data_IF_598322386603
#
_entry.id   IF_598322386603
#
_cell.length_a   1.000
_cell.length_b   1.000
_cell.length_c   1.000
_cell.angle_alpha   90.00
_cell.angle_beta   90.00
_cell.angle_gamma   90.00
#
_symmetry.space_group_name_H-M   'P 1'
#
loop_
_entity.id
_entity.type
_entity.pdbx_description
1 polymer ?
#
# COMPACT_ATOMS: atom_id res chain seq x y z
N UNK A 1 20.43 -52.95 -47.00
CA UNK A 1 19.51 -51.63 -46.90
C UNK A 1 18.65 -51.79 -45.95
N UNK A 2 18.66 -51.45 -44.72
CA UNK A 2 17.86 -50.71 -43.44
C UNK A 2 16.87 -49.46 -43.74
N UNK A 3 15.37 -50.00 -43.22
CA UNK A 3 14.57 -48.72 -43.88
C UNK A 3 15.46 -47.58 -41.90
N UNK A 4 15.28 -46.40 -42.89
CA UNK A 4 15.18 -45.12 -42.23
C UNK A 4 14.34 -44.77 -41.47
N UNK A 5 14.93 -45.07 -40.06
CA UNK A 5 12.93 -44.61 -39.39
C UNK A 5 13.31 -43.16 -39.43
N UNK A 6 12.33 -42.85 -40.11
CA UNK A 6 11.04 -41.47 -39.86
C UNK A 6 11.04 -41.00 -38.47
N UNK A 7 12.15 -40.23 -38.19
CA UNK A 7 11.75 -39.13 -36.90
C UNK A 7 10.57 -38.79 -36.50
N UNK A 8 9.46 -39.25 -36.04
CA UNK A 8 8.45 -38.55 -35.75
C UNK A 8 8.32 -36.94 -35.13
N UNK A 9 8.19 -36.17 -35.55
CA UNK A 9 8.40 -34.76 -35.02
C UNK A 9 7.00 -34.86 -34.00
N UNK A 10 7.66 -34.22 -32.82
CA UNK A 10 7.29 -34.06 -31.89
C UNK A 10 6.09 -32.81 -32.16
N UNK A 11 4.93 -32.90 -32.37
CA UNK A 11 3.89 -31.70 -32.39
C UNK A 11 3.95 -30.97 -30.49
N UNK A 12 4.32 -30.11 -30.74
CA UNK A 12 4.33 -29.12 -28.92
C UNK A 12 3.29 -28.69 -29.13
N UNK A 13 2.67 -30.06 -27.87
CA UNK A 13 1.38 -29.01 -27.55
C UNK A 13 1.66 -27.85 -27.27
N UNK A 14 0.99 -26.79 -27.81
CA UNK A 14 1.17 -25.19 -27.26
C UNK A 14 1.71 -24.83 -25.50
N UNK A 15 2.63 -24.15 -25.68
CA UNK A 15 3.00 -24.00 -23.87
C UNK A 15 1.52 -23.94 -22.99
N UNK A 16 1.56 -24.76 -22.02
CA UNK A 16 0.40 -24.77 -21.05
C UNK A 16 0.51 -23.23 -20.43
N UNK A 17 -0.66 -22.22 -20.82
CA UNK A 17 -0.11 -20.89 -20.43
C UNK A 17 -0.58 -21.08 -18.91
N UNK A 18 0.81 -20.96 -17.96
CA UNK A 18 1.20 -20.74 -16.66
C UNK A 18 0.28 -19.55 -16.14
N UNK A 19 -0.72 -19.79 -15.52
CA UNK A 19 -1.74 -18.86 -14.79
C UNK A 19 -0.96 -18.03 -13.83
N UNK A 20 -1.19 -16.34 -14.34
CA UNK A 20 -0.79 -15.32 -13.00
C UNK A 20 -1.81 -15.22 -12.46
N UNK A 21 -0.47 -14.79 -11.24
CA UNK A 21 -1.31 -13.92 -10.15
C UNK A 21 -1.60 -12.78 -10.61
N UNK A 22 -2.58 -11.98 -9.54
CA UNK A 22 -2.61 -10.40 -9.84
C UNK A 22 -1.41 -9.52 -9.98
N UNK A 23 0.00 -10.10 -8.85
CA UNK A 23 0.84 -8.80 -9.16
C UNK A 23 1.81 -9.32 -10.06
N UNK A 24 1.78 -10.99 -10.94
CA UNK A 24 2.19 -11.08 -12.11
C UNK A 24 1.71 -10.16 -13.50
N UNK A 25 0.00 -10.43 -13.57
CA UNK A 25 -0.47 -9.70 -14.28
C UNK A 25 0.01 -7.94 -14.30
N UNK A 26 -0.24 -7.83 -13.33
CA UNK A 26 -0.43 -5.95 -13.31
C UNK A 26 1.18 -5.86 -13.99
N UNK A 27 2.28 -6.15 -13.09
CA UNK A 27 3.65 -6.07 -13.81
C UNK A 27 3.51 -6.05 -15.02
N UNK A 28 3.25 -7.59 -15.73
CA UNK A 28 3.20 -8.46 -17.16
C UNK A 28 2.49 -6.86 -17.76
N UNK A 29 1.57 -6.33 -18.37
CA UNK A 29 0.94 -5.22 -18.20
C UNK A 29 1.91 -4.05 -18.39
N UNK A 30 2.63 -3.73 -17.07
CA UNK A 30 3.18 -2.50 -17.06
C UNK A 30 4.52 -2.78 -17.66
N UNK A 31 4.94 -3.78 -17.99
CA UNK A 31 6.28 -4.51 -18.62
C UNK A 31 6.01 -4.38 -20.22
N UNK A 32 4.42 -4.24 -20.79
CA UNK A 32 4.35 -4.90 -22.12
C UNK A 32 4.89 -6.33 -22.56
N UNK A 33 4.58 -6.69 -21.30
CA UNK A 33 4.79 -8.76 -21.69
C UNK A 33 3.49 -9.22 -21.53
N UNK A 34 3.60 -10.28 -22.15
CA UNK A 34 2.41 -11.09 -22.55
C UNK A 34 2.36 -12.12 -21.18
N UNK A 35 3.33 -12.60 -20.61
CA UNK A 35 3.37 -13.58 -19.28
C UNK A 35 4.92 -12.99 -18.54
N UNK A 36 5.23 -12.86 -17.23
CA UNK A 36 5.85 -13.07 -16.23
C UNK A 36 5.65 -14.20 -15.20
N UNK A 37 7.12 -14.38 -14.53
CA UNK A 37 7.16 -15.36 -13.60
C UNK A 37 7.78 -14.96 -12.30
N UNK A 38 7.92 -15.39 -11.19
CA UNK A 38 8.46 -15.05 -10.10
C UNK A 38 10.09 -15.15 -10.30
N UNK A 39 10.89 -14.32 -10.23
CA UNK A 39 12.29 -14.37 -10.01
C UNK A 39 12.73 -13.28 -11.80
N UNK A 40 11.78 -12.75 -12.55
CA UNK A 40 11.79 -12.38 -13.74
C UNK A 40 12.16 -10.68 -13.32
N UNK A 41 13.30 -10.28 -14.01
CA UNK A 41 13.63 -8.77 -13.55
C UNK A 41 12.95 -8.21 -14.63
N UNK A 42 12.02 -6.66 -14.62
CA UNK A 42 11.35 -6.05 -15.82
C UNK A 42 11.47 -4.68 -15.30
N UNK A 43 11.79 -4.07 -16.73
CA UNK A 43 11.44 -2.57 -16.39
C UNK A 43 10.20 -2.54 -16.58
N UNK A 44 9.62 -1.34 -15.64
CA UNK A 44 8.18 -1.65 -15.05
C UNK A 44 7.79 0.13 -15.47
N UNK A 45 6.83 0.88 -16.32
CA UNK A 45 6.11 1.87 -16.64
C UNK A 45 5.36 2.37 -15.85
N UNK A 46 5.76 3.70 -14.71
CA UNK A 46 5.08 3.74 -13.58
C UNK A 46 4.19 4.55 -13.79
N UNK A 47 2.19 4.26 -13.34
CA UNK A 47 1.32 4.75 -13.42
C UNK A 47 1.41 6.26 -12.25
N UNK A 48 2.21 6.02 -11.22
CA UNK A 48 1.91 6.91 -9.98
C UNK A 48 3.28 7.00 -9.65
N UNK A 49 3.85 8.26 -9.37
CA UNK A 49 4.92 8.25 -8.12
C UNK A 49 4.59 9.16 -7.12
N UNK A 50 4.31 8.84 -5.88
CA UNK A 50 4.45 9.86 -4.74
C UNK A 50 5.87 10.21 -4.10
N UNK A 51 5.50 11.33 -3.38
CA UNK A 51 6.96 11.45 -2.88
C UNK A 51 6.03 12.40 -1.66
N UNK A 52 6.83 13.19 -0.62
CA UNK A 52 6.79 13.48 0.62
C UNK A 52 7.61 14.38 1.04
N UNK A 53 7.52 14.99 2.38
CA UNK A 53 8.34 16.65 2.71
C UNK A 53 9.42 15.79 3.37
N UNK A 54 9.63 14.33 3.55
CA UNK A 54 10.88 13.60 4.29
C UNK A 54 11.82 13.42 2.98
N UNK A 55 11.42 12.43 2.26
CA UNK A 55 11.90 11.80 1.19
C UNK A 55 12.36 12.60 -0.08
N UNK A 56 11.37 13.65 -0.84
CA UNK A 56 10.81 14.37 -1.83
C UNK A 56 12.58 15.16 -1.96
N UNK A 57 12.99 16.10 -1.14
CA UNK A 57 14.03 16.82 -1.23
C UNK A 57 15.19 15.78 -1.98
N UNK A 58 15.06 14.58 -1.25
CA UNK A 58 16.45 13.56 -1.59
C UNK A 58 15.92 13.21 -3.12
N UNK A 59 14.70 13.13 -3.41
CA UNK A 59 14.94 12.14 -4.54
C UNK A 59 15.34 13.70 -6.04
N UNK A 60 14.50 14.68 -5.21
CA UNK A 60 14.62 15.78 -6.12
C UNK A 60 16.29 16.48 -6.67
N UNK A 61 16.72 16.78 -5.67
CA UNK A 61 18.53 16.59 -5.82
C UNK A 61 19.18 15.18 -6.62
N UNK A 62 18.74 14.11 -6.55
CA UNK A 62 19.06 13.21 -7.46
C UNK A 62 18.93 13.14 -8.92
N UNK A 63 17.47 13.42 -8.69
CA UNK A 63 16.96 14.06 -10.42
C UNK A 63 17.60 15.25 -11.11
N UNK A 64 17.89 16.29 -10.14
CA UNK A 64 18.44 17.30 -11.07
C UNK A 64 20.00 16.93 -11.22
N UNK A 65 20.61 16.04 -10.13
CA UNK A 65 22.06 15.50 -10.53
C UNK A 65 22.57 14.95 -11.62
N UNK A 66 21.20 13.69 -11.76
CA UNK A 66 21.62 13.03 -13.08
C UNK A 66 20.94 13.41 -14.33
N UNK A 67 19.91 13.79 -14.53
CA UNK A 67 19.37 14.39 -15.44
C UNK A 67 19.35 16.14 -15.76
N UNK A 68 19.79 16.85 -14.90
CA UNK A 68 20.38 17.95 -15.23
C UNK A 68 19.56 19.37 -14.35
N UNK A 69 20.16 20.05 -14.24
CA UNK A 69 18.92 21.34 -13.35
C UNK A 69 17.89 21.39 -14.26
N UNK A 70 17.91 21.58 -15.43
CA UNK A 70 16.69 22.21 -16.22
C UNK A 70 16.29 20.79 -16.68
N UNK A 71 16.18 19.46 -16.43
CA UNK A 71 15.41 18.77 -16.47
C UNK A 71 13.85 18.58 -16.67
N UNK A 72 13.09 18.30 -17.08
CA UNK A 72 11.90 17.88 -16.83
C UNK A 72 11.21 16.77 -16.94
N UNK A 73 10.35 16.43 -15.38
CA UNK A 73 9.91 15.62 -15.18
C UNK A 73 9.16 14.57 -15.90
N UNK A 74 9.17 13.33 -16.37
CA UNK A 74 8.58 12.06 -17.48
C UNK A 74 6.85 12.66 -17.65
N UNK A 75 6.49 13.01 -16.78
CA UNK A 75 5.13 13.53 -16.76
C UNK A 75 4.65 13.91 -15.39
N UNK A 76 3.92 15.06 -15.43
CA UNK A 76 3.74 15.71 -14.40
C UNK A 76 2.28 15.65 -13.83
N UNK A 77 1.63 15.21 -14.32
CA UNK A 77 -0.07 14.59 -13.93
C UNK A 77 0.50 13.42 -13.16
N UNK A 78 1.45 12.51 -13.13
CA UNK A 78 1.88 10.75 -12.43
C UNK A 78 2.39 11.39 -11.51
N UNK A 79 2.93 12.39 -11.65
CA UNK A 79 3.44 12.74 -10.06
C UNK A 79 2.79 13.56 -8.92
N UNK A 80 3.06 12.81 -7.18
CA UNK A 80 1.75 13.42 -6.75
C UNK A 80 2.69 13.89 -5.50
N UNK A 81 2.85 14.81 -4.82
CA UNK A 81 3.27 15.75 -3.93
C UNK A 81 2.43 15.95 -2.87
N UNK A 82 2.66 15.03 -1.82
CA UNK A 82 1.68 15.54 -0.19
C UNK A 82 3.21 15.66 1.27
N UNK A 83 2.97 17.03 1.53
CA UNK A 83 3.52 17.31 2.90
C UNK A 83 2.81 17.07 3.66
N UNK A 84 3.40 15.75 4.80
CA UNK A 84 2.12 15.58 6.25
C UNK A 84 3.23 15.22 7.28
N UNK A 85 4.40 14.98 7.27
CA UNK A 85 5.37 14.23 8.35
C UNK A 85 5.20 15.97 8.89
N UNK A 86 5.79 16.70 8.15
CA UNK A 86 6.07 18.59 9.02
C UNK A 86 5.84 19.18 9.00
N UNK A 87 4.69 19.41 8.02
CA UNK A 87 3.36 20.78 8.38
C UNK A 87 3.57 21.05 9.19
N UNK A 88 3.55 20.49 10.98
CA UNK A 88 2.81 20.85 12.20
C UNK A 88 4.24 21.31 12.60
N UNK A 89 5.03 21.88 12.73
CA UNK A 89 6.52 21.87 12.89
C UNK A 89 6.73 23.53 13.29
N UNK A 90 7.54 23.62 14.16
CA UNK A 90 8.71 25.02 14.30
C UNK A 90 10.12 24.77 13.52
N UNK A 91 10.50 23.62 13.58
CA UNK A 91 11.43 23.15 13.24
C UNK A 91 12.25 23.93 11.82
N UNK A 92 13.11 24.57 11.68
CA UNK A 92 13.31 25.35 10.55
C UNK A 92 13.60 24.36 9.44
N UNK A 93 14.83 23.26 10.03
CA UNK A 93 15.20 22.47 8.90
C UNK A 93 13.90 21.54 8.20
N UNK A 94 12.79 21.16 9.21
CA UNK A 94 11.97 20.36 8.58
C UNK A 94 10.88 21.58 7.88
N UNK A 95 10.56 22.77 8.02
CA UNK A 95 9.66 23.01 7.11
C UNK A 95 11.18 23.58 5.89
N UNK A 96 12.50 23.80 5.58
CA UNK A 96 12.89 24.28 4.45
C UNK A 96 12.74 23.17 3.45
N UNK A 97 12.45 21.59 4.12
CA UNK A 97 11.79 20.53 3.11
C UNK A 97 10.53 21.12 2.09
N UNK A 98 9.68 21.37 3.17
CA UNK A 98 8.56 21.66 2.04
C UNK A 98 8.89 23.06 1.34
N UNK A 99 9.60 24.29 1.62
CA UNK A 99 9.83 24.87 0.69
C UNK A 99 10.66 24.36 -1.05
N UNK A 100 11.72 23.28 -0.51
CA UNK A 100 12.26 22.84 -1.58
C UNK A 100 10.99 22.06 -2.46
N UNK A 101 10.07 21.09 -1.72
CA UNK A 101 9.03 20.77 -2.83
C UNK A 101 8.27 21.86 -3.21
N UNK A 102 7.52 23.18 -2.67
CA UNK A 102 7.22 24.58 -3.05
C UNK A 102 7.73 24.81 -4.28
N UNK A 103 8.82 24.62 -4.65
CA UNK A 103 10.20 25.23 -5.63
C UNK A 103 9.96 24.64 -6.53
N UNK A 104 10.35 23.36 -6.60
CA UNK A 104 10.04 21.99 -7.41
C UNK A 104 8.66 22.28 -8.10
N UNK A 105 7.43 21.98 -7.28
CA UNK A 105 6.40 21.54 -7.73
C UNK A 105 6.00 22.82 -8.66
N UNK A 106 6.46 24.56 -8.52
CA UNK A 106 6.49 25.56 -9.10
C UNK A 106 7.21 25.44 -10.38
N UNK A 107 8.49 24.85 -10.88
CA UNK A 107 9.22 24.93 -11.87
C UNK A 107 8.76 23.45 -12.59
N UNK A 108 8.36 22.97 -11.96
CA UNK A 108 8.14 21.64 -12.88
C UNK A 108 6.44 21.45 -13.07
N UNK A 109 5.23 22.81 -12.93
CA UNK A 109 4.06 22.82 -12.80
C UNK A 109 3.41 21.20 -12.55
N UNK A 110 3.75 21.01 -11.45
CA UNK A 110 3.41 19.90 -11.13
C UNK A 110 1.74 19.68 -10.79
N UNK A 111 0.91 19.01 -11.26
CA UNK A 111 -0.43 18.79 -10.89
C UNK A 111 -0.98 18.96 -9.84
N UNK A 112 -0.79 17.56 -9.34
CA UNK A 112 -1.54 17.17 -7.81
C UNK A 112 -0.23 17.47 -6.80
N UNK A 113 -0.27 18.49 -6.61
CA UNK A 113 0.81 19.04 -4.94
C UNK A 113 -0.26 19.67 -3.89
N UNK A 114 -0.56 18.68 -3.15
CA UNK A 114 -1.98 18.94 -1.97
C UNK A 114 -0.65 19.43 -0.66
N UNK A 115 -0.23 20.54 -0.78
CA UNK A 115 0.61 21.38 0.18
C UNK A 115 -0.72 22.27 0.97
N UNK A 116 -0.79 22.54 2.29
CA UNK A 116 -1.52 23.22 3.44
C UNK A 116 -1.00 24.68 2.85
N UNK A 117 -2.08 25.56 2.40
CA UNK A 117 -1.80 26.98 2.25
C UNK A 117 -1.39 27.87 3.37
N UNK A 118 -2.92 27.65 4.07
CA UNK A 118 -2.93 28.69 4.97
C UNK A 118 -2.28 28.03 6.49
N UNK A 119 -1.44 28.33 6.70
CA UNK A 119 -0.56 28.31 8.38
C UNK A 119 -0.52 29.11 9.46
N UNK A 120 -2.33 29.50 9.65
CA UNK A 120 -2.40 30.44 10.77
C UNK A 120 -3.46 29.99 11.53
N UNK A 121 -4.13 28.61 11.54
CA UNK A 121 -5.06 27.62 11.71
C UNK A 121 -4.25 26.27 12.05
N UNK A 122 -3.89 25.89 13.29
CA UNK A 122 -3.44 24.40 13.15
C UNK A 122 -3.99 23.06 13.52
N UNK A 123 -5.62 23.95 14.05
CA UNK A 123 -6.18 23.34 14.83
C UNK A 123 -7.35 22.56 13.74
N UNK A 124 -7.61 23.28 12.43
CA UNK A 124 -8.40 22.17 11.39
C UNK A 124 -7.92 23.27 10.04
N UNK A 125 -7.98 22.46 9.16
CA UNK A 125 -7.29 23.07 7.90
C UNK A 125 -7.85 22.83 7.00
N UNK A 126 -8.68 23.28 5.80
CA UNK A 126 -9.51 22.81 4.87
C UNK A 126 -8.70 22.08 3.99
N UNK A 127 -7.47 22.82 3.37
CA UNK A 127 -6.66 22.56 2.65
C UNK A 127 -5.42 21.25 2.91
N UNK A 128 -5.76 20.62 4.26
CA UNK A 128 -5.05 19.55 4.77
C UNK A 128 -5.44 18.17 4.25
N UNK A 129 -4.66 17.26 3.46
CA UNK A 129 -4.99 16.60 3.09
C UNK A 129 -5.27 15.20 3.94
N UNK A 130 -4.36 14.96 5.11
CA UNK A 130 -4.19 14.45 5.84
C UNK A 130 -2.74 13.41 5.40
N UNK A 131 -2.67 12.30 6.33
CA UNK A 131 -1.18 11.26 5.91
C UNK A 131 -1.67 10.60 4.30
N UNK A 132 -0.27 10.83 3.73
CA UNK A 132 -0.25 10.64 2.37
C UNK A 132 -1.24 9.29 1.76
N UNK A 133 -0.55 8.19 2.08
CA UNK A 133 -1.67 7.05 1.81
C UNK A 133 -3.53 6.95 1.84
N UNK A 134 -3.66 8.07 2.48
CA UNK A 134 -5.24 8.48 3.11
C UNK A 134 -5.40 9.14 1.71
N UNK A 135 -4.71 10.38 1.57
CA UNK A 135 -5.28 11.43 0.60
C UNK A 135 -4.99 10.89 -0.51
N UNK A 136 -3.79 9.80 -1.13
CA UNK A 136 -3.84 9.72 -2.49
C UNK A 136 -5.17 8.34 -3.00
N UNK A 137 -6.08 7.75 -1.76
CA UNK A 137 -6.76 7.23 -1.91
C UNK A 137 -8.44 8.14 -2.28
N UNK A 138 -8.44 8.95 -0.76
CA UNK A 138 -9.75 9.93 -1.33
C UNK A 138 -9.33 10.83 -2.69
N UNK A 139 -8.18 11.00 -3.08
CA UNK A 139 -7.79 11.99 -4.44
C UNK A 139 -8.16 11.34 -5.39
N UNK A 140 -8.20 10.25 -5.66
CA UNK A 140 -8.07 9.51 -6.67
C UNK A 140 -7.22 8.75 -7.33
N UNK A 141 -5.76 8.68 -7.00
CA UNK A 141 -4.67 8.38 -7.11
C UNK A 141 -4.49 6.54 -7.12
N UNK A 142 -5.35 5.88 -6.31
CA UNK A 142 -5.45 4.67 -5.86
C UNK A 142 -6.33 3.76 -6.98
N UNK A 143 -6.17 3.54 -8.30
CA UNK A 143 -6.76 2.71 -9.48
C UNK A 143 -6.23 1.28 -9.54
N UNK A 144 -7.26 0.52 -9.49
CA UNK A 144 -7.06 -0.88 -10.01
C UNK A 144 -6.41 -1.43 -11.61
N UNK A 145 -5.56 -2.20 -11.11
CA UNK A 145 -4.62 -2.66 -12.17
C UNK A 145 -3.39 -2.22 -12.19
N UNK A 146 -3.11 -1.10 -11.37
CA UNK A 146 -1.88 0.22 -11.90
C UNK A 146 -0.73 0.16 -10.82
N UNK A 147 0.43 0.43 -11.38
CA UNK A 147 1.86 0.24 -10.49
C UNK A 147 1.84 1.64 -10.16
N UNK A 148 2.04 1.67 -8.54
CA UNK A 148 2.15 2.98 -7.74
C UNK A 148 3.38 2.80 -6.59
N UNK A 149 4.35 3.89 -7.54
CA UNK A 149 5.34 3.89 -6.05
C UNK A 149 5.55 5.08 -5.57
N UNK A 150 5.63 5.18 -4.10
CA UNK A 150 6.49 6.01 -3.17
C UNK A 150 7.69 5.99 -2.61
N UNK A 151 8.17 6.97 -2.00
CA UNK A 151 9.13 7.05 -1.22
C UNK A 151 9.05 6.81 0.51
N UNK A 152 7.90 6.36 0.29
CA UNK A 152 7.14 5.90 1.91
C UNK A 152 7.31 4.11 2.09
N UNK A 153 8.08 3.33 3.04
CA UNK A 153 7.42 2.42 3.17
C UNK A 153 6.56 1.78 3.23
N UNK A 154 5.33 2.75 3.52
CA UNK A 154 3.89 1.59 3.59
C UNK A 154 3.15 2.58 2.16
N UNK A 155 3.66 2.60 1.36
CA UNK A 155 2.60 2.42 0.32
C UNK A 155 2.34 1.39 -0.33
N UNK A 156 2.63 0.38 0.40
CA UNK A 156 1.86 -1.21 -0.05
C UNK A 156 0.01 -1.22 0.40
N UNK A 157 -0.28 -0.01 1.21
CA UNK A 157 -1.56 0.53 1.27
C UNK A 157 -2.40 0.71 0.04
N UNK A 158 -1.60 1.13 -0.98
CA UNK A 158 -2.53 1.54 -2.31
C UNK A 158 -2.80 -0.30 -3.22
N UNK A 159 -2.05 -1.32 -2.70
CA UNK A 159 -2.63 -2.38 -2.62
C UNK A 159 -4.34 -3.33 -2.48
N UNK A 160 -4.70 -2.21 -1.65
CA UNK A 160 -6.34 -1.97 -1.20
C UNK A 160 -7.05 -2.27 -2.25
N UNK A 161 -6.79 -1.89 -3.25
CA UNK A 161 -7.49 -1.19 -4.68
C UNK A 161 -7.31 -2.00 -6.02
N UNK A 162 -6.14 -3.07 -5.27
CA UNK A 162 -5.74 -4.14 -6.70
C UNK A 162 -4.74 -3.28 -7.45
N UNK A 163 -3.86 -2.72 -7.23
CA UNK A 163 -2.75 -2.31 -7.71
C UNK A 163 -1.30 -3.13 -7.36
N UNK A 164 -0.23 -3.20 -7.62
CA UNK A 164 1.06 -3.39 -7.53
C UNK A 164 1.80 -1.90 -7.02
N UNK A 165 1.61 -2.20 -5.49
CA UNK A 165 2.21 -0.55 -4.86
C UNK A 165 3.53 -0.87 -3.70
N UNK A 166 4.69 -0.58 -3.86
CA UNK A 166 5.63 -0.57 -2.95
C UNK A 166 6.18 0.62 -2.83
N UNK A 167 7.26 0.65 -1.46
CA UNK A 167 8.08 1.85 -1.28
C UNK A 167 9.20 1.73 -2.09
N UNK A 168 9.71 2.49 -2.33
CA UNK A 168 11.55 2.59 -3.16
C UNK A 168 12.03 3.88 -2.61
N UNK A 169 13.50 3.77 -2.34
CA UNK A 169 14.42 4.66 -2.03
C UNK A 169 14.42 6.06 -2.88
N UNK A 170 15.25 6.73 -2.40
CA UNK A 170 15.55 8.28 -3.55
C UNK A 170 16.13 8.28 -4.73
N UNK A 171 17.08 7.10 -4.59
CA UNK A 171 17.44 7.44 -5.61
C UNK A 171 16.43 6.55 -7.03
N UNK A 172 15.93 5.42 -6.92
CA UNK A 172 15.17 4.89 -7.25
C UNK A 172 14.08 6.00 -8.08
N UNK A 173 13.37 6.91 -6.95
CA UNK A 173 12.45 7.70 -7.09
C UNK A 173 13.24 8.88 -8.00
N UNK A 174 14.14 9.43 -7.79
CA UNK A 174 14.79 10.43 -8.86
C UNK A 174 14.96 9.62 -10.31
N UNK A 175 15.45 8.61 -10.50
CA UNK A 175 15.41 7.86 -11.49
C UNK A 175 13.66 7.53 -12.27
N UNK A 176 12.96 7.46 -11.56
CA UNK A 176 11.56 7.22 -12.35
C UNK A 176 11.03 8.86 -12.39
N UNK A 177 11.67 9.39 -11.59
CA UNK A 177 11.16 11.41 -11.98
C UNK A 177 11.46 11.91 -13.51
N UNK A 178 12.94 11.21 -14.07
CA UNK A 178 13.46 11.42 -14.99
C UNK A 178 12.68 10.61 -15.96
N UNK A 179 12.26 9.05 -15.82
CA UNK A 179 12.02 7.77 -17.14
C UNK A 179 10.32 7.67 -16.92
N UNK A 180 9.46 7.46 -15.64
CA UNK A 180 8.48 7.33 -15.87
C UNK A 180 9.11 5.54 -15.46
N UNK A 181 9.75 4.93 -15.26
CA UNK A 181 10.76 4.11 -15.41
C UNK A 181 11.34 2.87 -14.09
N UNK A 182 11.10 2.13 -13.67
CA UNK A 182 11.85 1.11 -12.70
C UNK A 182 12.31 -0.22 -13.31
N UNK A 183 13.41 -0.38 -12.76
CA UNK A 183 13.81 -2.16 -12.75
C UNK A 183 13.16 -3.07 -11.66
N UNK A 184 12.33 -3.76 -11.70
CA UNK A 184 11.70 -4.52 -10.63
C UNK A 184 11.74 -5.72 -11.09
N UNK A 185 12.26 -6.59 -9.81
CA UNK A 185 11.97 -8.36 -10.11
C UNK A 185 10.40 -8.66 -9.37
N UNK A 186 9.89 -9.75 -10.10
CA UNK A 186 8.84 -9.90 -10.10
C UNK A 186 8.64 -10.92 -8.76
N UNK A 187 7.92 -10.67 -7.53
CA UNK A 187 8.03 -11.26 -6.28
C UNK A 187 6.93 -12.44 -6.86
N UNK A 188 7.16 -13.83 -5.96
CA UNK A 188 6.45 -14.45 -5.53
C UNK A 188 5.36 -14.45 -4.56
N UNK A 189 3.82 -14.99 -4.76
CA UNK A 189 2.82 -14.13 -4.07
C UNK A 189 2.53 -15.54 -2.65
N UNK A 190 1.96 -14.94 -1.89
CA UNK A 190 1.61 -15.61 -0.60
C UNK A 190 0.21 -15.46 -0.99
N UNK A 191 -0.83 -16.45 -0.62
CA UNK A 191 -2.31 -15.96 -0.78
C UNK A 191 -2.42 -16.46 1.06
N UNK A 192 -3.43 -15.36 1.27
CA UNK A 192 -4.26 -15.58 2.92
C UNK A 192 -5.95 -15.39 2.27
N UNK A 193 -6.18 -16.80 2.58
CA UNK A 193 -7.49 -17.04 2.33
C UNK A 193 -8.28 -16.88 3.50
N UNK A 194 -9.20 -15.60 3.79
CA UNK A 194 -10.12 -15.49 5.56
C UNK A 194 -11.70 -15.48 4.70
N UNK A 195 -11.98 -16.66 5.56
CA UNK A 195 -13.56 -16.72 5.28
C UNK A 195 -14.26 -16.50 7.09
N UNK A 196 -14.94 -16.51 6.59
CA UNK A 196 -16.18 -16.95 7.98
C UNK A 196 -16.66 -15.05 8.24
N UNK A 197 -17.71 -15.25 9.03
CA UNK A 197 -18.17 -13.68 9.53
C UNK A 197 -17.18 -13.13 10.49
N UNK A 198 -16.95 -12.10 10.62
CA UNK A 198 -16.69 -11.15 11.08
C UNK A 198 -16.93 -11.04 12.42
N UNK A 199 -16.54 -11.20 13.66
CA UNK A 199 -16.93 -10.91 14.59
C UNK A 199 -17.35 -9.27 14.92
N UNK A 200 -18.29 -8.52 14.93
CA UNK A 200 -18.53 -6.89 15.40
C UNK A 200 -17.58 -5.96 16.50
N UNK A 201 -16.36 -6.97 17.15
CA UNK A 201 -15.90 -6.30 17.67
C UNK A 201 -14.66 -6.73 17.16
N UNK A 202 -14.07 -7.44 16.43
CA UNK A 202 -12.70 -7.17 15.45
C UNK A 202 -12.82 -6.12 14.12
N UNK A 203 -11.47 -5.33 14.32
CA UNK A 203 -11.31 -4.61 13.04
C UNK A 203 -10.45 -5.84 11.94
N UNK A 204 -10.04 -4.77 10.67
CA UNK A 204 -8.98 -5.24 9.76
C UNK A 204 -7.82 -5.22 10.70
N UNK A 205 -7.45 -4.68 11.70
CA UNK A 205 -6.06 -4.79 12.16
C UNK A 205 -5.88 -5.82 13.28
N UNK A 206 -7.12 -6.50 13.66
CA UNK A 206 -6.59 -7.77 14.23
C UNK A 206 -6.31 -9.20 13.30
N UNK A 207 -7.21 -8.88 11.85
CA UNK A 207 -7.01 -9.85 10.59
C UNK A 207 -5.24 -9.80 10.30
N UNK A 208 -4.52 -8.68 10.38
CA UNK A 208 -3.40 -8.71 9.77
C UNK A 208 -2.27 -8.61 11.14
N UNK A 209 -2.57 -8.65 12.38
CA UNK A 209 -1.90 -8.98 13.30
C UNK A 209 -1.80 -10.35 13.47
N UNK A 210 -2.76 -10.87 13.29
CA UNK A 210 -3.59 -13.05 13.14
C UNK A 210 -1.75 -12.72 11.83
N UNK A 211 -1.88 -12.84 10.96
CA UNK A 211 -1.13 -12.95 9.78
C UNK A 211 0.52 -12.96 10.56
N UNK A 212 0.90 -11.58 10.86
CA UNK A 212 1.94 -11.25 10.92
C UNK A 212 2.37 -11.94 11.82
N UNK A 213 1.77 -12.07 13.26
CA UNK A 213 2.32 -13.26 14.12
C UNK A 213 2.37 -14.69 13.78
N UNK A 214 1.94 -14.91 12.84
CA UNK A 214 1.84 -16.41 12.15
C UNK A 214 3.31 -16.78 11.27
N UNK A 215 3.14 -15.50 10.67
CA UNK A 215 4.59 -15.86 9.52
C UNK A 215 5.86 -14.46 9.78
N UNK A 216 5.54 -14.58 10.65
CA UNK A 216 6.83 -13.25 11.46
C UNK A 216 6.97 -12.10 10.63
N UNK A 217 7.93 -11.54 11.29
CA UNK A 217 8.60 -9.95 10.06
C UNK A 217 9.03 -10.24 9.14
N UNK A 218 9.25 -11.42 9.19
CA UNK A 218 10.34 -11.89 8.10
C UNK A 218 9.47 -12.71 6.74
N UNK A 219 8.37 -13.44 7.69
CA UNK A 219 7.58 -14.51 6.93
C UNK A 219 7.35 -13.45 4.61
N UNK A 220 7.19 -12.42 4.73
CA UNK A 220 6.97 -12.15 3.47
C UNK A 220 8.26 -11.19 3.07
N UNK A 221 9.11 -11.98 3.19
CA UNK A 221 10.44 -11.18 2.64
C UNK A 221 10.54 -11.35 1.07
N UNK A 222 10.30 -10.14 0.28
CA UNK A 222 10.77 -10.78 -1.06
C UNK A 222 9.53 -11.10 -1.91
N UNK A 223 8.03 -11.55 -0.78
CA UNK A 223 6.90 -11.62 -2.07
C UNK A 223 5.44 -10.71 -1.86
N UNK A 224 4.80 -11.04 -2.72
CA UNK A 224 3.81 -10.41 -2.62
C UNK A 224 2.38 -11.13 -1.54
N UNK A 225 2.34 -10.51 -1.24
CA UNK A 225 0.35 -11.17 0.17
C UNK A 225 -0.72 -10.41 -0.41
N UNK A 226 -0.90 -12.01 -1.36
CA UNK A 226 -2.87 -11.51 -1.91
C UNK A 226 -3.87 -12.19 -0.70
N UNK A 227 -4.73 -11.45 -0.37
CA UNK A 227 -5.78 -11.01 0.40
C UNK A 227 -6.75 -11.73 -0.18
N UNK A 228 -7.74 -12.34 -0.10
CA UNK A 228 -8.76 -12.83 -0.63
C UNK A 228 -9.89 -13.71 0.26
N UNK A 229 -10.91 -13.92 0.19
CA UNK A 229 -11.98 -14.76 1.26
C UNK A 229 -13.12 -14.24 1.53
N UNK A 230 -14.33 -14.66 1.97
CA UNK A 230 -15.53 -13.97 2.13
C UNK A 230 -15.41 -13.00 3.20
N UNK A 231 -14.52 -12.98 3.87
CA UNK A 231 -14.36 -11.99 5.08
C UNK A 231 -13.93 -10.65 4.28
N UNK A 232 -12.61 -10.74 3.70
CA UNK A 232 -11.76 -9.55 2.83
C UNK A 232 -12.98 -9.02 1.81
N UNK A 233 -13.83 -9.52 0.60
CA UNK A 233 -14.70 -9.04 0.47
C UNK A 233 -15.83 -8.80 1.39
N UNK A 234 -15.89 -8.84 2.14
CA UNK A 234 -17.15 -7.91 3.23
C UNK A 234 -16.37 -6.56 3.61
N UNK A 235 -15.16 -6.68 3.91
CA UNK A 235 -14.41 -5.04 4.18
C UNK A 235 -14.53 -4.16 3.09
N UNK A 236 -14.87 -2.96 3.43
CA UNK A 236 -15.15 -1.99 3.91
C UNK A 236 -13.27 -1.47 2.87
N UNK A 237 -13.09 -0.06 2.11
CA UNK A 237 -11.97 0.33 1.71
C UNK A 237 -11.11 0.61 2.70
N UNK A 238 -11.32 1.18 4.05
CA UNK A 238 -10.78 1.82 4.77
C UNK A 238 -9.96 0.24 5.73
N UNK A 239 -10.85 -0.72 5.53
CA UNK A 239 -10.42 -1.63 6.19
C UNK A 239 -9.37 -2.92 5.55
N UNK A 240 -9.88 -2.82 3.99
CA UNK A 240 -8.74 -3.64 3.24
C UNK A 240 -7.35 -2.75 3.37
N UNK A 241 -7.29 -1.18 3.65
CA UNK A 241 -6.20 -0.26 3.56
C UNK A 241 -5.49 -0.78 4.49
N UNK A 242 -6.09 -0.81 5.73
CA UNK A 242 -5.54 -1.51 7.03
C UNK A 242 -4.41 -2.42 7.03
N UNK A 243 -5.52 -3.71 6.21
CA UNK A 243 -4.74 -4.81 5.85
C UNK A 243 -3.55 -4.81 4.90
N UNK A 244 -3.42 -3.95 3.70
CA UNK A 244 -2.42 -3.87 2.63
C UNK A 244 -1.52 -2.64 3.20
N UNK A 245 -1.95 -1.58 4.71
CA UNK A 245 -0.45 -0.85 5.06
C UNK A 245 0.34 -2.04 5.81
N UNK A 246 -0.24 -2.57 6.02
CA UNK A 246 0.93 -3.65 7.08
C UNK A 246 1.51 -4.76 6.72
N UNK A 247 1.52 -5.18 5.28
CA UNK A 247 2.16 -5.87 4.36
C UNK A 247 3.67 -6.16 4.29
N UNK A 248 4.15 -4.24 4.59
CA UNK A 248 5.58 -4.23 5.03
C UNK A 248 6.05 -4.71 6.05
N UNK A 249 5.17 -4.71 7.25
CA UNK A 249 5.84 -5.32 8.78
C UNK A 249 5.76 -6.97 8.65
N UNK A 250 5.46 -7.84 7.71
CA UNK A 250 5.88 -9.03 7.28
C UNK A 250 7.19 -9.13 6.73
N UNK A 251 8.04 -8.13 6.45
CA UNK A 251 8.28 -7.45 4.99
C UNK A 251 8.31 -7.65 3.67
N UNK A 252 6.93 -7.90 3.21
CA UNK A 252 6.18 -8.32 2.43
C UNK A 252 6.62 -6.53 1.44
N UNK A 253 6.52 -7.43 -0.23
CA UNK A 253 7.05 -6.32 -1.48
C UNK A 253 6.10 -5.71 -1.54
N UNK A 254 4.67 -6.03 -1.53
CA UNK A 254 3.12 -5.36 -1.78
C UNK A 254 2.30 -6.37 -1.15
N UNK A 255 0.83 -5.66 -1.03
CA UNK A 255 -0.43 -6.40 -0.99
C UNK A 255 -1.10 -6.17 -1.87
N UNK A 256 -2.03 -7.06 -2.26
CA UNK A 256 -2.99 -6.99 -2.89
C UNK A 256 -4.54 -7.17 -2.93
N UNK A 257 -5.19 -6.73 -3.01
CA UNK A 257 -6.77 -7.38 -2.58
C UNK A 257 -7.18 -7.00 -4.38
N UNK A 258 -8.23 -7.49 -4.49
CA UNK A 258 -9.04 -7.93 -5.78
C UNK A 258 -9.87 -6.76 -5.81
N UNK A 259 -10.36 -6.03 -6.79
CA UNK A 259 -11.15 -4.70 -6.68
C UNK A 259 -12.25 -5.40 -6.95
N UNK A 260 -13.19 -5.25 -6.52
CA UNK A 260 -14.90 -5.63 -6.25
C UNK A 260 -15.56 -4.22 -6.31
N UNK A 261 -17.15 -4.57 -6.35
CA UNK A 261 -17.98 -3.20 -5.81
C UNK A 261 -17.72 -2.29 -4.99
N UNK A 262 -16.86 -2.89 -3.67
CA UNK A 262 -16.38 -1.69 -2.84
C UNK A 262 -15.61 -0.88 -3.31
N UNK A 263 -15.00 -1.44 -3.83
CA UNK A 263 -13.39 -0.68 -5.04
C UNK A 263 -14.52 -0.17 -5.29
N UNK A 264 -14.99 -0.05 -6.93
CA UNK A 264 -15.55 0.66 -7.78
C UNK A 264 -16.18 1.61 -7.41
N UNK A 265 -17.46 1.38 -6.12
CA UNK A 265 -18.09 2.21 -5.12
C UNK A 265 -17.68 3.60 -4.96
N UNK A 266 -16.23 3.11 -4.35
CA UNK A 266 -15.28 4.12 -3.90
C UNK A 266 -14.43 5.12 -4.64
N UNK A 267 -14.24 4.83 -5.87
CA UNK A 267 -13.89 5.57 -6.82
C UNK A 267 -14.32 6.22 -7.74
N UNK A 268 -16.07 6.10 -7.97
CA UNK A 268 -16.66 6.45 -8.86
C UNK A 268 -17.03 8.05 -8.87
N UNK A 269 -16.58 9.15 -7.22
CA UNK A 269 -16.43 10.24 -8.04
C UNK A 269 -15.11 10.74 -7.73
N UNK A 270 -14.64 10.12 -7.20
CA UNK A 270 -12.77 10.31 -6.87
C UNK A 270 -11.74 10.51 -7.98
N UNK A 271 -12.15 10.03 -9.14
CA UNK A 271 -11.05 9.97 -10.23
C UNK A 271 -12.18 9.34 -12.05
N UNK A 272 -11.60 10.61 -12.92
CA UNK A 272 -12.08 10.30 -14.46
C UNK A 272 -11.21 9.52 -15.24
N UNK A 273 -9.69 9.49 -14.41
CA UNK A 273 -8.91 8.87 -15.50
C UNK A 273 -8.92 6.77 -15.79
N UNK A 274 -9.26 5.67 -16.90
CA UNK A 274 -10.18 5.37 -17.07
C UNK A 274 -8.29 4.30 -16.42
N UNK A 275 -8.92 3.17 -15.92
CA UNK A 275 -8.34 1.82 -15.23
C UNK A 275 -9.01 0.74 -16.13
N UNK A 276 -8.25 -0.53 -15.27
CA UNK A 276 -8.44 -2.00 -15.66
C UNK A 276 -8.03 -2.74 -14.42
N UNK A 277 -8.94 -3.18 -13.77
CA UNK A 277 -8.53 -4.07 -12.44
C UNK A 277 -8.23 -5.43 -13.53
N UNK A 278 -7.10 -5.73 -12.64
CA UNK A 278 -6.71 -7.17 -13.00
C UNK A 278 -6.93 -8.56 -11.76
N UNK A 279 -6.76 -9.46 -12.29
CA UNK A 279 -7.28 -10.43 -11.46
C UNK A 279 -6.64 -11.62 -11.37
N UNK A 280 -6.64 -12.83 -10.50
CA UNK A 280 -5.38 -13.75 -10.64
C UNK A 280 -6.28 -14.33 -11.22
N UNK A 281 -5.35 -15.64 -12.03
CA UNK A 281 -5.76 -17.21 -13.71
C UNK A 281 -6.39 -17.54 -11.90
N UNK A 282 -7.41 -18.03 -12.40
CA UNK A 282 -7.92 -19.62 -11.88
C UNK A 282 -7.24 -20.80 -12.10
N UNK A 283 -6.32 -20.78 -12.65
CA UNK A 283 -4.48 -21.65 -12.49
C UNK A 283 -3.40 -20.80 -11.88
N UNK A 284 -3.11 -19.66 -11.61
CA UNK A 284 -2.12 -19.17 -11.02
C UNK A 284 -1.46 -20.05 -9.64
N UNK A 285 -0.39 -19.69 -9.86
CA UNK A 285 0.69 -20.45 -8.49
C UNK A 285 1.04 -19.70 -7.71
N UNK A 286 0.48 -20.00 -6.26
CA UNK A 286 1.47 -19.68 -4.92
C UNK A 286 2.15 -20.17 -4.22
N UNK A 287 3.01 -19.28 -3.79
CA UNK A 287 4.14 -19.68 -3.33
C UNK A 287 3.85 -20.58 -1.74
N UNK A 288 2.69 -19.90 -1.24
CA UNK A 288 2.19 -20.96 -0.16
C UNK A 288 0.50 -20.31 0.11
N UNK A 289 -0.09 -20.78 0.58
CA UNK A 289 -1.67 -20.46 1.11
C UNK A 289 -1.69 -20.72 2.15
N UNK A 290 -2.60 -19.94 3.15
CA UNK A 290 -2.88 -19.67 4.24
C UNK A 290 -3.99 -19.43 4.28
N UNK A 291 -4.84 -20.23 5.33
CA UNK A 291 -6.55 -20.24 5.46
C UNK A 291 -6.99 -19.64 6.71
N UNK A 292 -7.54 -19.22 7.08
CA UNK A 292 -8.45 -18.59 8.63
C UNK A 292 -9.22 -18.00 8.59
N UNK A 293 -10.04 -18.92 9.69
CA UNK A 293 -11.29 -19.25 9.68
C UNK A 293 -11.51 -17.84 10.74
N UNK A 294 -12.00 -16.77 10.08
CA UNK A 294 -12.42 -14.98 10.77
C UNK A 294 -13.45 -15.30 12.02
N UNK A 295 -14.12 -16.24 11.80
CA UNK A 295 -15.62 -16.28 13.00
C UNK A 295 -15.02 -16.42 14.53
N UNK A 296 -13.33 -17.54 14.47
CA UNK A 296 -13.06 -18.30 15.82
C UNK A 296 -11.83 -17.06 16.13
N UNK A 297 -11.71 -15.78 15.39
CA UNK A 297 -10.61 -14.84 16.03
C UNK A 297 -11.08 -13.95 17.12
N UNK A 298 -10.14 -13.51 18.09
CA UNK A 298 -10.07 -12.97 19.04
C UNK A 298 -9.46 -11.53 19.11
N UNK A 299 -9.85 -10.49 19.71
CA UNK A 299 -8.94 -9.23 18.99
C UNK A 299 -7.43 -9.29 20.14
N UNK A 300 -6.83 -8.95 18.77
CA UNK A 300 -4.98 -9.13 19.51
C UNK A 300 -4.53 -7.81 19.49
N UNK A 301 -3.40 -7.84 20.36
CA UNK A 301 -2.49 -6.70 20.55
C UNK A 301 -0.89 -7.61 19.93
N UNK A 302 -0.36 -6.67 19.50
CA UNK A 302 1.22 -6.73 19.34
C UNK A 302 1.96 -6.29 20.23
N UNK A 303 2.49 -6.52 21.55
CA UNK A 303 3.21 -6.34 22.16
C UNK A 303 4.75 -6.21 22.14
N UNK A 304 5.40 -4.95 22.89
CA UNK A 304 6.71 -4.48 22.88
C UNK A 304 7.70 -5.66 22.43
N UNK A 305 8.33 -5.64 21.78
CA UNK A 305 9.36 -4.35 20.93
C UNK A 305 9.12 -4.79 19.25
N UNK A 306 7.86 -5.78 19.57
CA UNK A 306 8.10 -6.19 17.71
C UNK A 306 6.32 -6.90 17.14
N UNK A 307 5.96 -6.10 15.98
CA UNK A 307 4.92 -6.32 14.89
C UNK A 307 4.13 -7.79 15.27
N UNK A 308 5.16 -8.86 15.17
CA UNK A 308 5.00 -10.32 15.33
C UNK A 308 4.76 -11.18 16.43
N UNK A 309 4.94 -9.84 17.73
CA UNK A 309 4.90 -10.44 19.16
C UNK A 309 3.20 -10.51 19.66
N UNK A 310 2.56 -11.13 18.87
CA UNK A 310 1.18 -11.31 18.87
C UNK A 310 0.91 -11.83 20.24
N UNK A 311 -0.39 -11.30 20.75
CA UNK A 311 -0.96 -11.83 21.98
C UNK A 311 -2.56 -11.32 21.66
N UNK A 312 -3.36 -12.50 22.69
CA UNK A 312 -4.77 -12.10 22.61
C UNK A 312 -4.84 -10.84 23.88
N UNK A 313 -5.92 -9.83 23.16
CA UNK A 313 -6.25 -8.72 24.53
C UNK A 313 -6.32 -9.28 25.65
N UNK A 314 -7.19 -10.30 25.74
CA UNK A 314 -7.41 -11.08 27.19
C UNK A 314 -6.20 -11.37 28.55
N UNK A 315 -5.10 -11.99 27.38
CA UNK A 315 -3.61 -12.17 27.71
C UNK A 315 -3.25 -10.85 28.58
N UNK A 316 -3.61 -9.70 28.13
CA UNK A 316 -3.05 -8.32 28.46
C UNK A 316 -3.61 -7.45 29.34
N UNK A 317 -4.51 -8.20 30.22
CA UNK A 317 -5.22 -7.67 31.47
C UNK A 317 -4.32 -6.57 32.30
N UNK A 318 -3.48 -7.06 33.14
CA UNK A 318 -3.03 -6.69 33.74
C UNK A 318 -1.83 -5.39 33.60
N UNK A 319 -2.00 -5.35 32.07
CA UNK A 319 -1.11 -3.94 31.76
C UNK A 319 -1.22 -2.92 31.99
N UNK A 320 -0.64 -1.94 32.03
CA UNK A 320 -1.10 -0.69 32.50
C UNK A 320 -0.74 0.35 31.68
N UNK A 321 -1.90 0.80 31.10
CA UNK A 321 -1.69 1.88 30.20
C UNK A 321 -1.61 3.27 30.72
N UNK A 322 -0.04 3.67 30.20
CA UNK A 322 -0.60 5.41 30.61
C UNK A 322 -0.76 6.05 29.75
N UNK A 323 -0.64 5.88 28.62
CA UNK A 323 -0.71 6.65 27.08
C UNK A 323 -1.84 6.11 25.85
N UNK A 324 -2.31 6.62 25.20
CA UNK A 324 -3.61 5.86 24.46
C UNK A 324 -3.10 6.97 23.10
N UNK A 325 -2.76 6.81 21.42
CA UNK A 325 -2.59 7.08 20.76
C UNK A 325 -3.66 6.53 19.44
N UNK A 326 -4.42 7.12 18.85
CA UNK A 326 -5.03 6.95 18.20
C UNK A 326 -5.08 7.99 16.83
N UNK A 327 -5.39 7.03 15.64
CA UNK A 327 -4.79 8.71 14.39
C UNK A 327 -3.43 8.08 13.54
N UNK A 328 -2.98 7.20 13.57
CA UNK A 328 -1.74 6.61 12.25
C UNK A 328 -2.21 6.24 10.94
N UNK A 329 -1.58 6.15 10.26
CA UNK A 329 -1.61 5.90 8.84
C UNK A 329 -2.61 4.63 8.64
N UNK A 330 -2.38 3.58 9.22
CA UNK A 330 -3.09 2.31 9.83
C UNK A 330 -4.44 2.68 10.47
N UNK A 331 -4.28 3.67 11.16
CA UNK A 331 -5.92 3.49 12.47
C UNK A 331 -6.34 5.41 12.77
N UNK A 332 -6.23 5.89 11.48
CA UNK A 332 -6.73 7.71 11.83
C UNK A 332 -7.22 8.01 10.50
N UNK A 333 -8.31 6.91 9.96
CA UNK A 333 -9.56 6.96 9.20
C UNK A 333 -11.14 7.06 9.95
N UNK A 334 -12.07 7.32 9.31
CA UNK A 334 -13.38 7.66 9.79
C UNK A 334 -14.14 6.54 10.65
N UNK A 335 -14.03 5.50 10.05
CA UNK A 335 -14.33 4.19 10.51
C UNK A 335 -13.56 3.51 11.66
N UNK A 336 -11.93 4.13 12.05
CA UNK A 336 -11.32 4.11 13.36
C UNK A 336 -11.76 4.99 14.55
N UNK A 337 -12.02 6.06 13.99
CA UNK A 337 -12.75 6.91 14.89
C UNK A 337 -14.04 6.57 15.40
N UNK A 338 -15.32 6.11 14.87
CA UNK A 338 -16.37 5.81 15.51
C UNK A 338 -15.95 4.73 15.99
N UNK A 339 -14.87 3.68 15.52
CA UNK A 339 -14.97 2.30 16.27
C UNK A 339 -14.39 2.87 17.85
N UNK A 340 -13.41 3.85 17.59
CA UNK A 340 -13.12 4.36 18.99
C UNK A 340 -14.74 4.86 19.82
N UNK A 341 -14.88 6.07 19.18
CA UNK A 341 -16.23 6.18 19.89
C UNK A 341 -17.06 5.18 20.61
N UNK A 342 -17.13 3.72 19.68
CA UNK A 342 -18.27 3.37 20.21
C UNK A 342 -17.82 2.60 21.37
N UNK A 343 -16.81 2.54 21.72
CA UNK A 343 -16.08 1.68 22.41
C UNK A 343 -16.28 2.44 23.79
N UNK A 344 -15.69 3.84 23.84
CA UNK A 344 -15.70 4.65 25.11
C UNK A 344 -17.33 4.89 25.03
N UNK A 345 -18.16 5.27 24.39
CA UNK A 345 -19.75 5.51 24.57
C UNK A 345 -20.20 4.35 25.35
N UNK A 346 -19.97 3.35 25.56
CA UNK A 346 -20.22 1.97 25.73
C UNK A 346 -19.34 2.19 27.64
N UNK A 347 -18.20 1.96 27.39
CA UNK A 347 -17.74 1.85 28.59
C UNK A 347 -18.27 3.03 29.88
N UNK A 348 -19.34 3.58 28.98
CA UNK A 348 -19.53 4.89 30.31
C UNK A 348 -18.36 6.33 31.28
N UNK A 349 -17.14 5.77 30.58
CA UNK A 349 -15.98 6.39 31.38
C UNK A 349 -15.36 7.65 30.84
N UNK A 350 -15.14 8.56 31.82
CA UNK A 350 -14.22 9.70 31.16
C UNK A 350 -13.17 9.53 31.05
N UNK A 351 -12.80 9.70 29.74
CA UNK A 351 -11.45 9.53 29.18
C UNK A 351 -9.91 10.67 29.56
N UNK A 352 -9.28 10.51 30.49
CA UNK A 352 -7.79 12.26 30.74
C UNK A 352 -7.47 12.31 29.42
N UNK A 353 -8.01 13.64 29.08
CA UNK A 353 -7.29 14.40 27.79
C UNK A 353 -6.20 14.49 28.03
N UNK A 354 -5.59 14.28 29.31
CA UNK A 354 -3.86 14.36 28.69
C UNK A 354 -3.20 12.98 28.26
N UNK A 355 -3.67 11.99 28.72
CA UNK A 355 -3.41 10.84 28.27
C UNK A 355 -3.82 10.34 26.61
N UNK A 356 -4.57 10.77 25.89
CA UNK A 356 -4.98 10.27 24.89
C UNK A 356 -4.91 11.54 23.95
N UNK A 357 -4.54 10.76 22.68
CA UNK A 357 -4.12 11.59 21.30
C UNK A 357 -4.79 10.83 20.38
N UNK A 358 -5.99 11.77 19.92
CA UNK A 358 -6.67 11.45 18.37
C UNK A 358 -6.53 12.37 17.37
#
# INVERSE_FOLDING_TARGET
MAPQQSERKTYTTGSVKTGMTMTEKILARASEKQQLNPGDNVWVNVDILMTHDVCGPGSIGIFKKEFGEKAKVWDREKIVIIPDHYIFTSDERANRNVDILRDFCGEQNIKYFYDIKDLSNFQANPDYKGVCHVALAQEGHCRPGEVLLGTDSHTCTAGAFGQFATGIGNTDAGFVLGTGKVLLKVPPTLRFVMDGEMPHYLLAKDLILQIIGEISVAGATYKSMEFVGTTVESLNMEERMTLCNMVVEAGGKNGVVPADSTTFKYLEDKTSVPYEPVYSDAQASFLSEYRFDISKLEPLVAKPHSPDNRALARECKDVKIDRVYIGSCTGGKTEDFLAAAKVFLASRKKVDNKRMYV
#
